data_IF_282756697268
#
_entry.id   IF_282756697268
#
_cell.length_a   1.000
_cell.length_b   1.000
_cell.length_c   1.000
_cell.angle_alpha   90.00
_cell.angle_beta   90.00
_cell.angle_gamma   90.00
#
_symmetry.space_group_name_H-M   'P 1'
#
loop_
_entity.id
_entity.type
_entity.pdbx_description
1 polymer ?
#
# COMPACT_ATOMS: atom_id res chain seq x y z
N UNK A 1 3.67 11.26 -24.72
CA UNK A 1 4.13 11.05 -23.51
C UNK A 1 4.14 12.49 -22.15
N UNK A 2 3.75 13.59 -22.67
CA UNK A 2 3.94 14.47 -21.67
C UNK A 2 2.31 14.71 -20.77
N UNK A 3 1.27 13.97 -21.43
CA UNK A 3 -0.06 14.03 -20.75
C UNK A 3 0.04 12.98 -19.53
N UNK A 4 0.56 11.59 -19.83
CA UNK A 4 0.94 10.62 -19.19
C UNK A 4 1.30 10.82 -17.90
N UNK A 5 2.49 11.74 -17.26
CA UNK A 5 2.62 12.52 -16.08
C UNK A 5 1.86 12.90 -15.34
N UNK A 6 0.78 13.70 -16.23
CA UNK A 6 -0.08 14.47 -15.42
C UNK A 6 -1.00 13.99 -14.63
N UNK A 7 -1.42 12.40 -15.06
CA UNK A 7 -2.52 11.27 -14.60
C UNK A 7 -1.93 10.41 -13.77
N UNK A 8 -0.92 10.32 -14.11
CA UNK A 8 0.14 9.47 -13.24
C UNK A 8 0.48 9.78 -11.55
N UNK A 9 0.43 11.62 -11.63
CA UNK A 9 0.81 12.09 -10.13
C UNK A 9 -0.56 11.60 -9.16
N UNK A 10 -1.92 12.42 -9.29
CA UNK A 10 -3.26 11.82 -8.73
C UNK A 10 -2.91 10.39 -8.14
N UNK A 11 -2.70 9.42 -8.95
CA UNK A 11 -3.06 7.97 -9.42
C UNK A 11 -1.88 7.21 -8.45
N UNK A 12 -1.01 8.07 -8.30
CA UNK A 12 0.58 7.20 -7.19
C UNK A 12 0.68 8.36 -5.84
N UNK A 13 -0.13 9.12 -5.67
CA UNK A 13 -0.96 9.91 -4.45
C UNK A 13 -2.39 8.93 -3.86
N UNK A 14 -2.88 8.34 -4.36
CA UNK A 14 -4.11 7.05 -4.45
C UNK A 14 -3.49 6.08 -3.97
N UNK A 15 -2.64 5.41 -5.21
CA UNK A 15 -1.92 4.19 -4.65
C UNK A 15 -0.96 4.16 -3.41
N UNK A 16 -0.09 5.37 -2.83
CA UNK A 16 0.72 5.47 -1.35
C UNK A 16 -0.16 5.79 -0.16
N UNK A 17 -0.97 5.95 -0.47
CA UNK A 17 -2.70 6.02 0.51
C UNK A 17 -3.22 5.07 0.52
N UNK A 18 -3.09 3.92 -0.42
CA UNK A 18 -3.62 2.70 0.15
C UNK A 18 -2.47 2.04 0.41
N UNK A 19 -1.41 2.10 0.00
CA UNK A 19 -0.32 0.98 0.70
C UNK A 19 -0.28 1.24 2.15
N UNK A 20 -0.09 2.54 2.20
CA UNK A 20 -0.06 3.23 3.83
C UNK A 20 -1.20 2.57 4.60
N UNK A 21 -2.39 2.53 4.36
CA UNK A 21 -3.58 2.05 4.97
C UNK A 21 -3.32 0.58 5.11
N UNK A 22 -2.69 0.02 4.21
CA UNK A 22 -2.32 -1.47 4.22
C UNK A 22 -1.53 -2.11 5.14
N UNK A 23 -0.48 -1.05 5.67
CA UNK A 23 0.78 -1.39 5.99
C UNK A 23 0.25 -1.10 7.34
N UNK A 24 -1.12 0.01 8.12
CA UNK A 24 -1.32 0.25 9.18
C UNK A 24 -2.25 -0.39 9.55
N UNK A 25 -2.86 -1.53 8.56
CA UNK A 25 -3.78 -2.66 8.94
C UNK A 25 -3.37 -3.75 9.39
N UNK A 26 -2.39 -4.35 7.89
CA UNK A 26 -1.52 -5.40 8.78
C UNK A 26 -0.56 -5.48 10.09
N UNK A 27 0.21 -4.08 10.26
CA UNK A 27 0.71 -3.91 11.40
C UNK A 27 -0.30 -4.15 12.92
N UNK A 28 -1.69 -3.71 12.40
CA UNK A 28 -2.56 -3.45 13.65
C UNK A 28 -3.04 -5.21 13.61
N UNK A 29 -3.05 -5.72 12.84
CA UNK A 29 -3.38 -6.97 12.98
C UNK A 29 -2.52 -8.07 13.31
N UNK A 30 -0.86 -7.56 13.07
CA UNK A 30 -0.04 -8.27 13.63
C UNK A 30 -0.22 -8.21 15.53
N UNK A 31 -0.35 -6.99 15.47
CA UNK A 31 -0.05 -6.53 16.96
C UNK A 31 -1.45 -7.41 17.73
N UNK A 32 -2.48 -7.66 17.24
CA UNK A 32 -3.72 -8.34 17.59
C UNK A 32 -3.34 -10.13 18.78
N UNK A 33 -1.93 -10.31 18.36
CA UNK A 33 -1.69 -11.59 18.80
C UNK A 33 -0.67 -10.99 19.78
N UNK A 34 -0.29 -10.09 20.31
CA UNK A 34 0.18 -9.47 21.27
C UNK A 34 -0.78 -9.49 22.83
N UNK A 35 -0.67 -9.80 24.38
CA UNK A 35 -0.84 -9.92 25.52
C UNK A 35 -0.47 -8.60 26.00
N UNK A 36 0.58 -8.05 25.85
CA UNK A 36 1.19 -6.40 26.22
C UNK A 36 2.37 -6.17 25.19
N UNK A 37 2.52 -5.06 25.84
CA UNK A 37 3.86 -4.04 24.65
C UNK A 37 5.05 -5.32 25.07
N UNK A 38 5.38 -5.38 25.99
CA UNK A 38 6.63 -6.08 25.84
C UNK A 38 6.49 -7.50 25.02
N UNK A 39 5.83 -8.43 25.10
CA UNK A 39 5.37 -9.44 24.65
C UNK A 39 4.88 -9.75 22.87
N UNK A 40 4.72 -7.92 22.65
CA UNK A 40 4.35 -7.73 20.92
C UNK A 40 5.06 -7.81 19.64
N UNK A 41 4.77 -8.55 18.93
CA UNK A 41 5.89 -9.02 17.94
C UNK A 41 6.79 -8.30 16.99
N UNK A 42 7.03 -7.17 17.76
CA UNK A 42 7.44 -6.33 16.56
C UNK A 42 8.82 -6.32 15.82
N UNK A 43 9.21 -7.47 15.68
CA UNK A 43 9.57 -7.67 14.54
C UNK A 43 9.35 -8.31 13.25
N UNK A 44 8.37 -9.53 13.60
CA UNK A 44 7.26 -10.15 13.02
C UNK A 44 6.58 -9.03 12.01
N UNK A 45 5.67 -7.72 13.03
CA UNK A 45 4.97 -6.78 12.53
C UNK A 45 5.19 -6.28 11.64
N UNK A 46 6.61 -5.70 12.14
CA UNK A 46 7.23 -5.03 10.96
C UNK A 46 7.31 -5.32 9.17
N UNK A 47 7.59 -6.96 9.79
CA UNK A 47 7.99 -7.74 8.17
C UNK A 47 6.83 -7.86 7.50
N UNK A 48 5.62 -8.39 8.22
CA UNK A 48 4.48 -8.82 7.76
C UNK A 48 4.16 -6.82 6.87
N UNK A 49 4.04 -6.12 7.90
CA UNK A 49 3.07 -4.84 7.29
C UNK A 49 4.18 -4.67 6.45
N UNK A 50 5.66 -4.31 6.13
CA UNK A 50 6.39 -4.14 4.89
C UNK A 50 5.98 -4.90 3.88
N UNK A 51 5.88 -6.19 3.46
CA UNK A 51 5.46 -7.14 2.79
C UNK A 51 4.13 -7.10 2.29
N UNK A 52 2.98 -6.49 2.80
CA UNK A 52 1.73 -6.16 2.72
C UNK A 52 1.66 -4.69 2.00
N UNK A 53 2.55 -4.15 2.58
CA UNK A 53 2.64 -2.38 1.86
C UNK A 53 3.31 -2.38 0.22
N UNK A 54 4.54 -3.40 0.31
CA UNK A 54 5.36 -3.57 -0.68
C UNK A 54 4.21 -3.90 -2.15
N UNK A 55 3.52 -5.41 -1.51
CA UNK A 55 2.08 -6.19 -2.28
C UNK A 55 1.31 -4.93 -3.01
N UNK A 56 0.90 -4.71 -2.07
CA UNK A 56 0.07 -3.57 -2.10
C UNK A 56 0.26 -2.31 -3.32
N UNK A 57 1.94 -1.96 -2.89
CA UNK A 57 2.39 -0.92 -4.01
C UNK A 57 2.91 -2.06 -5.53
N UNK A 58 2.89 -2.81 -5.60
CA UNK A 58 3.06 -3.74 -6.61
C UNK A 58 1.52 -3.58 -7.39
N UNK A 59 0.61 -4.16 -6.27
CA UNK A 59 -1.14 -4.46 -6.99
C UNK A 59 -1.35 -2.95 -7.62
N UNK A 60 -1.27 -2.16 -6.47
CA UNK A 60 -1.49 -0.87 -7.26
C UNK A 60 -1.02 -0.44 -8.49
N UNK A 61 0.50 -0.85 -9.16
CA UNK A 61 0.95 -0.54 -9.95
C UNK A 61 0.96 -1.52 -11.39
N UNK A 62 -0.28 -2.91 -10.78
CA UNK A 62 -0.99 -3.93 -11.58
C UNK A 62 -2.10 -3.20 -12.30
N UNK A 63 -2.81 -2.34 -11.17
CA UNK A 63 -3.94 -2.30 -11.31
C UNK A 63 -3.68 -0.58 -12.14
N UNK A 64 -2.82 -0.05 -12.88
CA UNK A 64 -2.91 1.21 -13.37
C UNK A 64 -3.83 1.35 -14.57
N UNK A 65 -4.97 2.04 -13.99
CA UNK A 65 -5.93 1.83 -15.43
C UNK A 65 -5.56 2.64 -16.48
N UNK A 66 -4.95 2.91 -16.86
CA UNK A 66 -4.78 4.59 -17.77
C UNK A 66 -3.45 4.74 -18.18
N UNK A 67 -3.86 3.70 -19.05
CA UNK A 67 -3.09 3.88 -20.65
C UNK A 67 -3.95 3.62 -21.46
N UNK A 68 -5.19 3.91 -20.89
CA UNK A 68 -6.73 2.91 -22.14
C UNK A 68 -8.09 3.78 -21.16
N UNK A 69 -8.17 4.84 -21.58
CA UNK A 69 -9.86 5.87 -21.84
C UNK A 69 -9.35 6.95 -21.40
N UNK A 70 -9.03 7.89 -22.98
CA UNK A 70 -10.24 8.61 -23.09
C UNK A 70 -10.81 8.42 -25.03
N UNK A 71 -11.60 8.46 -25.37
CA UNK A 71 -13.15 9.73 -25.93
C UNK A 71 -13.89 9.51 -25.87
N UNK A 72 -14.83 10.01 -24.91
CA UNK A 72 -16.18 10.69 -24.68
C UNK A 72 -16.46 11.46 -23.67
#
# INVERSE_FOLDING_TARGET
>A
MKAALKQARPWLLAAGRRAARTFAQTFAAAMMTASGITDAPWRPALSAAALAAVLSLITALVGLPELNNPPG
#
